data_IF_737851942412
#
_entry.id   IF_737851942412
#
_cell.length_a   1.000
_cell.length_b   1.000
_cell.length_c   1.000
_cell.angle_alpha   90.00
_cell.angle_beta   90.00
_cell.angle_gamma   90.00
#
_symmetry.space_group_name_H-M   'P 1'
#
loop_
_entity.id
_entity.type
_entity.pdbx_description
1 polymer ?
#
# COMPACT_ATOMS: atom_id res chain seq x y z
N UNK A 1 -7.41 -16.71 -13.18
CA UNK A 1 -5.65 -16.25 -13.08
C UNK A 1 -4.59 -17.47 -12.36
N UNK A 2 -3.47 -17.51 -13.13
CA UNK A 2 -2.58 -18.11 -12.38
C UNK A 2 -2.10 -18.28 -11.10
N UNK A 3 -2.01 -19.15 -10.62
CA UNK A 3 -1.66 -19.06 -8.83
C UNK A 3 0.05 -18.67 -8.82
N UNK A 4 0.39 -17.34 -8.93
CA UNK A 4 1.63 -17.32 -9.15
C UNK A 4 2.15 -16.89 -7.41
N UNK A 5 2.75 -18.05 -6.90
CA UNK A 5 3.81 -18.35 -5.72
C UNK A 5 4.79 -17.48 -5.71
N UNK A 6 5.29 -16.80 -4.79
CA UNK A 6 6.58 -16.12 -4.96
C UNK A 6 7.13 -16.13 -3.32
N UNK A 7 8.28 -16.45 -2.98
CA UNK A 7 9.09 -16.77 -1.70
C UNK A 7 9.34 -15.08 -0.94
N UNK A 8 9.25 -15.11 0.04
CA UNK A 8 8.99 -14.19 0.55
C UNK A 8 9.56 -14.17 1.93
N UNK A 9 10.41 -13.02 2.59
CA UNK A 9 10.77 -13.24 4.24
C UNK A 9 10.35 -12.59 4.88
N UNK A 10 9.31 -13.43 6.19
CA UNK A 10 8.44 -12.81 7.39
C UNK A 10 9.40 -13.28 8.34
N UNK A 11 9.56 -11.95 9.19
CA UNK A 11 10.04 -12.25 10.91
C UNK A 11 11.51 -13.55 10.82
N UNK A 12 12.11 -13.51 9.57
CA UNK A 12 13.48 -14.24 9.53
C UNK A 12 13.21 -15.26 8.94
N UNK A 13 12.13 -16.07 8.16
CA UNK A 13 11.48 -17.05 7.82
C UNK A 13 11.11 -17.01 6.49
N UNK A 14 12.08 -17.70 5.39
CA UNK A 14 11.37 -17.81 4.31
C UNK A 14 10.06 -18.80 4.13
N UNK A 15 8.98 -18.18 3.63
CA UNK A 15 7.91 -18.48 3.12
C UNK A 15 7.52 -18.63 2.05
N UNK A 16 6.45 -19.36 1.25
CA UNK A 16 5.95 -19.08 -0.30
C UNK A 16 4.46 -18.38 -0.10
N UNK A 17 4.32 -17.63 -0.86
CA UNK A 17 3.06 -16.37 -0.55
C UNK A 17 2.52 -16.57 -1.99
N UNK A 18 1.29 -16.27 -2.08
CA UNK A 18 0.31 -15.88 -3.27
C UNK A 18 -0.57 -14.52 -2.69
N UNK A 19 -0.19 -13.82 -3.24
CA UNK A 19 -1.42 -12.55 -3.33
C UNK A 19 -2.98 -13.34 -3.26
N UNK A 20 -3.02 -13.68 -4.61
CA UNK A 20 -4.16 -14.70 -4.82
C UNK A 20 -5.10 -14.91 -3.77
N UNK A 21 -3.99 -15.98 -2.91
CA UNK A 21 -4.39 -17.18 -1.95
C UNK A 21 -5.11 -16.13 -0.58
N UNK A 22 -4.11 -15.21 -0.48
CA UNK A 22 -4.64 -14.32 0.14
C UNK A 22 -5.86 -13.53 0.87
N UNK A 23 -6.03 -13.01 -0.92
CA UNK A 23 -7.72 -12.18 -1.07
C UNK A 23 -8.66 -13.11 -0.90
N UNK A 24 -8.26 -14.21 -1.42
CA UNK A 24 -9.20 -15.21 -1.55
C UNK A 24 -9.57 -15.64 0.01
N UNK A 25 -8.74 -15.53 0.67
CA UNK A 25 -8.56 -16.17 2.01
C UNK A 25 -9.80 -14.75 2.89
N UNK A 26 -9.37 -13.88 2.51
CA UNK A 26 -9.72 -12.25 3.39
C UNK A 26 -10.62 -12.16 2.51
N UNK A 27 -11.63 -12.57 1.60
CA UNK A 27 -13.23 -12.33 1.34
C UNK A 27 -12.45 -11.17 -0.09
N UNK A 28 -11.68 -11.06 -0.22
CA UNK A 28 -11.25 -9.88 -0.96
C UNK A 28 -11.81 -10.33 -2.63
N UNK A 29 -12.57 -9.29 -3.30
CA UNK A 29 -12.60 -9.33 -4.92
C UNK A 29 -11.20 -9.37 -5.40
N UNK A 30 -10.89 -10.57 -6.34
CA UNK A 30 -9.98 -10.94 -6.84
C UNK A 30 -9.97 -9.47 -8.26
N UNK A 31 -10.85 -8.91 -8.42
CA UNK A 31 -11.18 -7.97 -9.15
C UNK A 31 -9.54 -6.99 -9.14
N UNK A 32 -9.08 -7.15 -10.79
CA UNK A 32 -8.41 -5.87 -11.13
C UNK A 32 -8.44 -4.60 -11.08
N UNK A 33 -8.30 -4.26 -9.62
CA UNK A 33 -7.91 -2.78 -9.48
C UNK A 33 -7.26 -1.94 -10.28
N UNK A 34 -8.30 -1.50 -11.08
CA UNK A 34 -7.59 -0.84 -12.01
C UNK A 34 -6.43 0.15 -11.40
N UNK A 35 -5.26 0.52 -11.75
CA UNK A 35 -4.05 1.16 -11.37
C UNK A 35 -4.94 2.55 -11.54
N UNK A 36 -4.86 2.50 -10.35
CA UNK A 36 -5.65 4.16 -10.26
C UNK A 36 -4.36 5.27 -10.16
N UNK A 37 -4.11 5.76 -11.27
CA UNK A 37 -3.11 7.24 -11.94
C UNK A 37 -3.52 8.16 -10.92
N UNK A 38 -2.87 7.85 -9.51
CA UNK A 38 -3.07 8.96 -8.59
C UNK A 38 -1.78 9.45 -8.39
N UNK A 39 -0.76 10.71 -7.98
CA UNK A 39 -0.17 11.05 -7.84
C UNK A 39 0.04 11.15 -6.55
N UNK A 40 1.34 11.13 -6.26
CA UNK A 40 2.08 10.67 -4.78
C UNK A 40 1.40 12.15 -4.05
N UNK A 41 1.34 13.19 -4.93
CA UNK A 41 0.89 14.32 -4.31
C UNK A 41 -0.22 14.39 -3.78
N UNK A 42 -1.15 13.72 -4.64
CA UNK A 42 -2.71 13.39 -4.44
C UNK A 42 -3.29 12.91 -3.20
N UNK A 43 -2.22 11.55 -3.35
CA UNK A 43 -2.30 10.39 -1.80
C UNK A 43 -1.50 11.20 -1.06
N UNK A 44 -1.24 12.17 -0.73
CA UNK A 44 -0.12 12.88 0.45
C UNK A 44 -1.42 13.87 1.08
N UNK A 45 -1.83 14.48 -0.17
CA UNK A 45 -3.59 15.45 0.27
C UNK A 45 -4.45 14.66 0.90
N UNK A 46 -4.92 13.69 0.29
CA UNK A 46 -6.02 12.84 1.16
C UNK A 46 -5.66 12.46 2.36
N UNK A 47 -4.29 11.50 2.44
CA UNK A 47 -4.60 11.13 4.04
C UNK A 47 -4.26 12.25 4.90
N UNK A 48 -3.70 13.50 4.29
CA UNK A 48 -3.25 14.35 5.60
C UNK A 48 -4.64 15.50 5.56
N UNK A 49 -5.64 15.32 5.40
CA UNK A 49 -6.52 16.27 5.40
C UNK A 49 -6.14 17.47 4.91
N UNK A 50 -5.43 17.49 3.38
CA UNK A 50 -4.89 18.74 3.29
C UNK A 50 -3.50 19.14 3.97
N UNK A 51 -3.41 18.76 4.76
CA UNK A 51 -2.33 19.42 5.47
C UNK A 51 -0.17 19.31 4.79
N UNK A 52 -0.42 18.70 4.30
CA UNK A 52 0.30 18.46 3.63
C UNK A 52 0.44 18.21 1.91
N UNK A 53 0.60 19.75 1.25
CA UNK A 53 0.60 19.63 -0.08
C UNK A 53 1.52 19.57 -0.85
N UNK A 54 2.65 19.42 -0.09
CA UNK A 54 3.60 18.68 -0.95
C UNK A 54 4.71 18.07 -0.34
N UNK A 55 5.47 16.79 0.30
CA UNK A 55 6.08 16.35 1.02
C UNK A 55 7.69 16.94 0.88
N UNK A 56 7.79 17.24 2.11
CA UNK A 56 8.92 18.03 2.00
C UNK A 56 10.14 16.86 1.95
N UNK A 57 11.22 17.12 0.80
CA UNK A 57 12.29 16.71 0.63
C UNK A 57 13.65 16.79 1.15
N UNK A 58 13.17 17.75 2.64
CA UNK A 58 14.41 18.15 3.90
C UNK A 58 13.75 18.18 5.10
N UNK A 59 14.01 17.53 6.16
CA UNK A 59 13.43 17.80 7.64
C UNK A 59 12.24 16.99 8.16
N UNK A 60 11.82 16.76 9.43
CA UNK A 60 10.98 15.96 9.68
C UNK A 60 9.39 16.38 9.45
N UNK A 61 8.59 15.90 9.34
CA UNK A 61 6.59 16.25 9.49
C UNK A 61 6.95 15.86 10.96
N UNK A 62 6.10 16.38 11.70
CA UNK A 62 5.41 16.02 13.04
C UNK A 62 3.95 15.38 12.47
N UNK A 63 3.97 14.34 12.25
CA UNK A 63 2.70 13.19 12.54
C UNK A 63 1.48 13.12 13.79
N UNK A 64 1.75 14.27 14.75
CA UNK A 64 0.82 14.25 15.85
C UNK A 64 -0.10 15.58 15.32
N UNK A 65 -0.32 15.61 13.57
CA UNK A 65 -1.45 17.14 13.36
C UNK A 65 -1.94 16.63 11.95
N UNK A 66 -1.42 15.09 11.51
CA UNK A 66 -1.79 14.96 10.45
C UNK A 66 -2.73 14.39 10.09
N UNK A 67 -3.64 14.07 11.18
CA UNK A 67 -5.45 13.72 11.05
C UNK A 67 -6.18 14.14 10.88
#
# INVERSE_FOLDING_TARGET
MSVKFRKVFVRGKCVEFSPTVINQFLERGEDVVAEMEVTDNEVCKTITSNQVKQWPRKGKLSSVKLT
#
